data_IF_055443988509
#
_entry.id   IF_055443988509
#
_cell.length_a   1.000
_cell.length_b   1.000
_cell.length_c   1.000
_cell.angle_alpha   90.00
_cell.angle_beta   90.00
_cell.angle_gamma   90.00
#
_symmetry.space_group_name_H-M   'P 1'
#
loop_
_entity.id
_entity.type
_entity.pdbx_description
1 polymer ?
#
# COMPACT_ATOMS: atom_id res chain seq x y z
N UNK A 1 52.27 -17.57 -28.09
CA UNK A 1 52.67 -16.41 -26.93
C UNK A 1 51.85 -16.70 -25.56
N UNK A 2 52.84 -16.72 -24.46
CA UNK A 2 52.99 -15.93 -23.95
C UNK A 2 52.46 -14.84 -23.85
N UNK A 3 52.09 -13.61 -22.65
CA UNK A 3 52.70 -13.94 -21.26
C UNK A 3 51.58 -14.13 -20.12
N UNK A 4 52.14 -13.82 -18.61
CA UNK A 4 51.37 -13.71 -17.74
C UNK A 4 52.22 -12.81 -16.69
N UNK A 5 51.97 -12.94 -15.12
CA UNK A 5 52.57 -11.91 -14.02
C UNK A 5 52.10 -10.46 -14.43
N UNK A 6 51.64 -9.73 -13.07
CA UNK A 6 51.44 -9.85 -11.86
C UNK A 6 50.45 -9.41 -11.14
N UNK A 7 49.94 -9.54 -9.82
CA UNK A 7 50.92 -9.49 -8.18
C UNK A 7 51.23 -7.72 -8.47
N UNK A 8 50.79 -7.35 -6.92
CA UNK A 8 50.32 -7.34 -5.69
C UNK A 8 50.33 -5.87 -5.27
N UNK A 9 49.54 -5.73 -3.71
CA UNK A 9 49.74 -5.96 -3.15
C UNK A 9 49.41 -4.86 -1.67
N UNK A 10 48.27 -5.84 -0.81
CA UNK A 10 48.11 -4.93 0.99
C UNK A 10 47.45 -3.36 0.98
N UNK A 11 46.97 -3.30 1.80
CA UNK A 11 46.69 -3.13 2.94
C UNK A 11 45.72 -2.38 3.89
N UNK A 12 45.28 -2.91 4.92
CA UNK A 12 43.44 -1.97 5.05
C UNK A 12 44.40 -0.54 5.84
N UNK A 13 43.60 0.79 6.24
CA UNK A 13 43.64 1.79 7.00
C UNK A 13 42.90 1.24 8.50
N UNK A 14 43.38 1.92 9.80
CA UNK A 14 43.34 1.57 11.14
C UNK A 14 42.51 2.13 12.16
N UNK A 15 41.48 1.67 12.71
CA UNK A 15 40.84 2.57 13.70
C UNK A 15 41.56 3.39 14.77
N UNK A 16 41.83 4.48 14.80
CA UNK A 16 42.38 5.23 16.18
C UNK A 16 41.46 5.33 17.17
N UNK A 17 41.17 4.70 18.32
CA UNK A 17 40.68 5.52 19.39
C UNK A 17 41.54 5.84 20.71
N UNK A 18 41.11 6.64 21.48
CA UNK A 18 41.70 7.33 22.48
C UNK A 18 40.75 8.62 22.74
N UNK A 19 40.57 8.95 24.16
CA UNK A 19 40.11 8.02 25.22
C UNK A 19 39.27 8.90 26.05
N UNK A 20 38.90 8.00 26.71
CA UNK A 20 37.64 8.55 28.17
C UNK A 20 38.64 9.26 29.04
N UNK A 21 37.63 10.75 29.25
CA UNK A 21 38.45 11.83 30.16
C UNK A 21 37.13 11.78 31.20
N UNK A 22 37.44 11.33 32.33
CA UNK A 22 36.39 11.98 33.81
C UNK A 22 36.62 12.84 34.14
N UNK A 23 35.91 14.17 33.85
CA UNK A 23 35.22 15.37 34.62
C UNK A 23 34.03 15.35 35.98
N UNK A 24 34.33 14.97 36.84
CA UNK A 24 33.38 15.09 38.10
C UNK A 24 33.40 16.68 38.62
N UNK A 25 32.61 17.55 37.93
CA UNK A 25 32.37 19.06 38.24
C UNK A 25 31.01 19.26 39.33
N UNK A 26 31.17 20.10 40.43
CA UNK A 26 30.09 20.38 41.14
C UNK A 26 29.00 21.05 40.53
N UNK A 27 27.67 20.75 41.16
CA UNK A 27 26.62 21.20 40.90
C UNK A 27 26.23 22.37 42.03
N UNK A 28 26.49 23.82 41.84
CA UNK A 28 25.81 24.57 43.09
C UNK A 28 24.37 24.35 43.20
N UNK A 29 23.68 24.73 44.46
CA UNK A 29 22.26 24.26 44.50
C UNK A 29 20.95 25.64 44.16
N UNK A 30 19.90 25.18 43.81
CA UNK A 30 18.96 25.76 43.78
C UNK A 30 18.49 26.62 42.67
N UNK A 31 17.83 25.97 41.78
CA UNK A 31 16.78 26.65 41.33
C UNK A 31 16.10 25.34 40.28
N UNK A 32 14.98 25.95 41.10
CA UNK A 32 13.48 24.63 40.35
C UNK A 32 13.19 25.21 38.63
N UNK A 33 13.50 24.64 38.12
CA UNK A 33 12.50 24.44 36.25
C UNK A 33 10.68 23.46 36.83
N UNK A 34 9.87 24.33 36.46
CA UNK A 34 8.48 23.69 36.69
C UNK A 34 8.69 22.11 35.75
N UNK A 35 8.43 21.27 35.86
CA UNK A 35 7.93 20.14 35.16
C UNK A 35 7.03 19.69 34.59
N UNK A 36 6.99 20.57 33.12
CA UNK A 36 6.37 20.58 32.06
C UNK A 36 6.06 19.25 31.32
N UNK A 37 4.86 18.30 31.56
CA UNK A 37 4.63 17.16 31.02
C UNK A 37 4.94 17.17 29.16
N UNK A 38 6.02 16.87 28.83
CA UNK A 38 6.14 16.73 27.42
C UNK A 38 5.30 15.24 27.59
N UNK A 39 3.75 15.41 26.56
CA UNK A 39 3.28 14.45 25.82
C UNK A 39 3.93 14.22 24.52
N UNK A 40 4.22 12.99 24.27
CA UNK A 40 4.29 12.60 22.79
C UNK A 40 3.58 12.98 22.37
N UNK A 41 3.58 13.66 21.18
CA UNK A 41 2.61 14.15 20.11
C UNK A 41 2.09 12.94 19.42
N UNK A 42 1.25 12.32 19.62
CA UNK A 42 0.48 11.81 18.60
C UNK A 42 1.22 10.83 17.69
N UNK A 43 1.53 9.74 17.97
CA UNK A 43 1.01 8.42 17.52
C UNK A 43 -0.45 8.16 17.53
N UNK A 44 -0.66 7.63 15.96
CA UNK A 44 -2.02 7.49 16.17
C UNK A 44 -2.72 6.51 16.68
N UNK A 45 -3.63 6.70 17.69
CA UNK A 45 -3.81 5.70 18.72
C UNK A 45 -4.56 4.34 17.77
N UNK A 46 -4.39 3.80 17.52
CA UNK A 46 -4.31 2.42 16.81
C UNK A 46 -4.33 1.20 18.74
N UNK A 47 -5.82 1.17 19.28
CA UNK A 47 -5.81 0.52 20.14
C UNK A 47 -5.62 -0.48 20.10
N UNK A 48 -5.12 -1.40 21.25
CA UNK A 48 -4.38 -2.93 21.00
C UNK A 48 -5.41 -3.99 20.41
N UNK A 49 -6.42 -3.26 20.43
CA UNK A 49 -7.31 -4.34 19.92
C UNK A 49 -7.51 -4.24 18.43
N UNK A 50 -6.98 -3.17 17.49
CA UNK A 50 -6.87 -3.07 16.01
C UNK A 50 -5.75 -3.59 15.29
N UNK A 51 -5.04 -4.36 16.02
CA UNK A 51 -3.52 -5.09 16.35
C UNK A 51 -3.86 -6.51 16.38
N UNK A 52 -5.10 -7.06 16.04
CA UNK A 52 -5.40 -8.66 15.98
C UNK A 52 -5.63 -8.86 14.50
N UNK A 53 -5.78 -9.61 13.88
CA UNK A 53 -6.17 -9.76 12.49
C UNK A 53 -4.56 -9.76 11.69
N UNK A 54 -4.92 -9.75 10.33
CA UNK A 54 -4.39 -9.65 8.97
C UNK A 54 -4.19 -8.19 8.16
N UNK A 55 -3.27 -7.48 7.80
CA UNK A 55 -3.50 -6.40 7.12
C UNK A 55 -3.35 -6.43 5.25
N UNK A 56 -4.15 -6.18 5.02
CA UNK A 56 -4.40 -6.46 3.76
C UNK A 56 -4.29 -5.06 3.37
N UNK A 57 -3.14 -5.26 1.92
CA UNK A 57 -2.79 -4.11 1.39
C UNK A 57 -3.15 -4.28 -0.11
N UNK A 58 -4.12 -3.46 -0.76
CA UNK A 58 -4.41 -3.28 -2.06
C UNK A 58 -3.69 -2.19 -2.72
N UNK A 59 -3.56 -2.41 -4.17
CA UNK A 59 -3.53 -1.12 -5.11
C UNK A 59 -4.60 -0.53 -5.34
N UNK A 60 -4.20 1.33 -5.73
CA UNK A 60 -5.13 1.86 -5.59
C UNK A 60 -5.57 1.37 -7.01
N UNK A 61 -7.29 1.86 -7.69
CA UNK A 61 -8.03 1.60 -8.87
C UNK A 61 -7.32 2.62 -9.68
N UNK A 62 -7.13 1.98 -11.37
CA UNK A 62 -6.93 3.34 -12.71
C UNK A 62 -8.28 4.02 -12.73
N UNK A 63 -9.34 3.72 -13.44
CA UNK A 63 -10.67 4.79 -12.42
C UNK A 63 -11.30 4.54 -11.34
N UNK A 64 -11.71 5.61 -11.15
CA UNK A 64 -11.99 6.36 -9.49
C UNK A 64 -13.26 7.30 -9.51
N UNK A 65 -13.88 6.62 -9.35
CA UNK A 65 -15.52 6.81 -8.75
C UNK A 65 -15.24 8.66 -8.51
N UNK A 66 -16.26 9.42 -9.21
CA UNK A 66 -16.58 10.76 -8.72
C UNK A 66 -17.70 11.55 -8.00
N UNK A 67 -17.84 11.77 -7.39
CA UNK A 67 -19.12 11.97 -6.30
C UNK A 67 -19.46 13.81 -6.39
N UNK A 68 -20.56 14.18 -6.56
CA UNK A 68 -21.24 15.21 -7.34
C UNK A 68 -21.15 16.18 -6.21
N UNK A 69 -20.83 15.86 -5.01
CA UNK A 69 -20.90 16.59 -3.94
C UNK A 69 -20.51 15.58 -2.34
N UNK A 70 -19.95 16.86 -1.37
CA UNK A 70 -19.30 16.17 -0.27
C UNK A 70 -18.32 17.12 -0.21
N UNK A 71 -17.87 17.43 1.64
CA UNK A 71 -16.21 18.68 1.47
C UNK A 71 -14.95 17.69 0.52
N UNK A 72 -13.91 18.94 0.51
CA UNK A 72 -12.73 17.52 0.03
C UNK A 72 -12.22 17.03 1.46
N UNK A 73 -11.04 16.46 1.07
CA UNK A 73 -10.29 15.71 1.62
C UNK A 73 -9.32 16.61 3.03
N UNK A 74 -9.66 16.03 3.78
CA UNK A 74 -8.60 16.76 4.87
C UNK A 74 -7.08 16.45 5.49
N UNK A 75 -6.16 17.26 5.32
CA UNK A 75 -4.90 16.25 5.20
C UNK A 75 -4.59 15.82 6.81
N UNK A 76 -4.88 16.23 7.56
CA UNK A 76 -5.03 15.54 9.18
C UNK A 76 -5.99 14.41 9.59
N UNK A 77 -6.61 14.51 8.35
CA UNK A 77 -8.27 13.36 8.95
C UNK A 77 -7.77 12.05 8.16
N UNK A 78 -7.10 12.03 6.88
CA UNK A 78 -6.34 10.91 6.50
C UNK A 78 -5.43 10.04 7.87
N UNK A 79 -5.81 8.49 7.35
CA UNK A 79 -4.95 7.83 8.24
C UNK A 79 -3.72 7.87 8.09
N UNK A 80 -2.85 7.62 8.66
CA UNK A 80 -1.07 7.41 8.33
C UNK A 80 -0.75 9.45 8.53
N UNK A 81 -0.99 9.76 9.46
CA UNK A 81 -0.86 11.67 9.17
C UNK A 81 0.61 12.07 9.28
N UNK A 82 1.59 11.10 9.69
CA UNK A 82 3.00 10.77 9.36
C UNK A 82 3.29 10.88 8.03
N UNK A 83 2.36 10.89 7.04
CA UNK A 83 2.90 10.98 5.77
C UNK A 83 2.22 12.52 4.59
N UNK A 84 1.66 13.42 5.63
CA UNK A 84 0.86 14.60 5.43
C UNK A 84 2.11 15.83 4.76
N UNK A 85 3.48 15.91 5.20
CA UNK A 85 3.99 16.52 4.81
C UNK A 85 4.30 15.99 3.16
N UNK A 86 5.07 14.48 3.42
CA UNK A 86 5.09 13.62 1.68
C UNK A 86 3.87 13.93 0.72
N UNK A 87 2.54 13.77 1.15
CA UNK A 87 1.16 14.05 0.75
C UNK A 87 1.43 15.34 -0.11
N UNK A 88 2.04 16.35 0.89
CA UNK A 88 1.82 17.78 0.31
C UNK A 88 2.96 17.98 -0.68
N UNK A 89 4.32 17.32 -0.79
CA UNK A 89 5.08 16.93 -1.75
C UNK A 89 4.54 17.11 -3.05
N UNK A 90 4.23 16.02 -3.01
CA UNK A 90 3.13 14.63 -4.11
C UNK A 90 2.07 15.67 -5.12
N UNK A 91 1.13 16.46 -4.01
CA UNK A 91 0.16 17.03 -4.43
C UNK A 91 0.45 18.37 -5.49
N UNK A 92 1.67 18.93 -4.55
CA UNK A 92 2.32 20.15 -5.14
C UNK A 92 2.87 19.91 -6.51
N UNK A 93 3.80 19.08 -6.55
CA UNK A 93 4.29 18.27 -7.94
C UNK A 93 3.81 17.47 -8.80
N UNK A 94 2.74 16.57 -8.72
CA UNK A 94 1.35 16.73 -9.24
C UNK A 94 0.63 17.79 -9.68
N UNK A 95 -0.24 19.04 -8.97
CA UNK A 95 -0.30 20.05 -9.58
C UNK A 95 0.13 20.77 -10.72
N UNK A 96 1.66 20.95 -10.85
CA UNK A 96 2.32 21.18 -11.72
C UNK A 96 2.50 20.77 -12.85
N UNK A 97 2.79 19.20 -12.84
CA UNK A 97 2.78 18.57 -13.89
C UNK A 97 1.23 18.53 -14.87
N UNK A 98 0.38 18.48 -14.03
CA UNK A 98 -1.14 18.27 -14.37
C UNK A 98 -1.44 19.45 -15.13
N UNK A 99 -0.73 20.84 -15.21
CA UNK A 99 -1.25 22.02 -15.30
C UNK A 99 -0.17 22.55 -16.67
N UNK A 100 0.72 21.40 -16.85
CA UNK A 100 1.64 21.94 -18.54
C UNK A 100 1.16 21.29 -19.17
N UNK A 101 1.44 21.96 -20.88
CA UNK A 101 1.02 20.87 -21.94
C UNK A 101 1.61 19.83 -21.90
N UNK A 102 2.51 19.33 -21.77
CA UNK A 102 2.73 17.95 -21.78
C UNK A 102 2.07 16.23 -20.72
N UNK A 103 1.42 17.20 -19.96
CA UNK A 103 1.19 16.57 -18.57
C UNK A 103 0.23 15.44 -19.07
N UNK A 104 -0.15 15.09 -20.03
CA UNK A 104 -0.78 13.59 -20.73
C UNK A 104 0.38 12.81 -20.85
N UNK A 105 1.50 13.80 -21.10
CA UNK A 105 2.71 12.17 -21.83
C UNK A 105 3.14 12.38 -20.38
N UNK A 106 3.68 13.19 -20.07
CA UNK A 106 4.47 12.92 -18.22
C UNK A 106 3.68 12.11 -17.74
N UNK A 107 2.02 12.00 -17.41
CA UNK A 107 1.24 11.48 -16.37
C UNK A 107 1.14 9.55 -17.02
N UNK A 108 1.29 9.58 -18.78
CA UNK A 108 1.53 8.80 -19.16
C UNK A 108 0.01 8.15 -19.50
N UNK A 109 -0.73 9.23 -20.06
CA UNK A 109 -2.22 8.69 -20.02
C UNK A 109 -2.70 9.24 -21.64
N UNK A 110 -3.96 8.35 -22.27
CA UNK A 110 -4.99 8.76 -23.22
C UNK A 110 -5.45 9.98 -23.35
N UNK A 111 -5.80 10.79 -24.34
CA UNK A 111 -6.79 12.06 -24.15
C UNK A 111 -8.35 11.59 -23.23
N UNK A 112 -8.84 10.69 -23.45
CA UNK A 112 -9.96 10.20 -23.08
C UNK A 112 -9.65 10.17 -21.41
N UNK A 113 -8.72 10.37 -20.73
CA UNK A 113 -8.03 10.54 -19.33
C UNK A 113 -8.14 12.48 -19.07
N UNK A 114 -8.25 13.45 -20.43
CA UNK A 114 -7.95 14.75 -19.59
C UNK A 114 -8.95 15.42 -18.82
N UNK A 115 -10.05 14.90 -18.79
CA UNK A 115 -10.96 15.67 -17.06
C UNK A 115 -10.11 15.17 -15.98
N UNK A 116 -9.88 13.77 -15.88
CA UNK A 116 -9.03 13.41 -14.67
C UNK A 116 -7.88 14.12 -14.69
N UNK A 117 -6.97 14.36 -15.51
CA UNK A 117 -5.56 14.94 -15.38
C UNK A 117 -6.08 16.84 -15.06
N UNK A 118 -6.82 17.38 -16.03
CA UNK A 118 -7.85 18.18 -15.15
C UNK A 118 -7.86 18.57 -13.84
N UNK A 119 -8.43 17.54 -13.42
CA UNK A 119 -9.16 17.64 -11.71
C UNK A 119 -7.96 17.57 -11.15
N UNK A 120 -6.60 16.72 -11.29
CA UNK A 120 -5.54 16.96 -10.36
C UNK A 120 -4.95 18.31 -9.96
N UNK A 121 -5.38 19.56 -10.90
CA UNK A 121 -5.08 20.79 -10.40
C UNK A 121 -5.96 21.39 -9.28
N UNK A 122 -7.30 21.47 -9.34
CA UNK A 122 -8.38 21.46 -8.44
C UNK A 122 -8.43 20.36 -7.04
N UNK A 123 -7.68 19.57 -6.62
CA UNK A 123 -8.22 17.74 -5.68
C UNK A 123 -8.59 18.64 -4.71
N UNK A 124 -7.88 20.07 -4.05
CA UNK A 124 -7.74 20.57 -2.85
C UNK A 124 -9.50 21.20 -2.35
N UNK A 125 -10.37 21.02 -3.68
CA UNK A 125 -11.33 21.42 -3.47
C UNK A 125 -12.67 20.58 -4.54
N UNK A 126 -12.11 19.06 -4.99
CA UNK A 126 -12.26 18.50 -5.36
C UNK A 126 -13.64 17.62 -4.17
N UNK A 127 -15.23 17.05 -4.17
CA UNK A 127 -15.70 16.40 -3.50
C UNK A 127 -14.89 15.14 -2.96
N UNK A 128 -15.15 14.85 -1.51
CA UNK A 128 -14.05 13.68 -1.34
C UNK A 128 -14.85 12.60 -0.34
N UNK A 129 -14.80 11.46 -0.85
CA UNK A 129 -15.41 10.38 -0.53
C UNK A 129 -14.81 9.11 0.17
N UNK A 130 -15.64 8.36 0.95
CA UNK A 130 -14.40 7.13 1.40
C UNK A 130 -13.91 6.13 0.15
N UNK A 131 -12.44 5.88 0.54
CA UNK A 131 -11.85 5.40 -0.34
C UNK A 131 -12.40 4.10 -0.93
N UNK A 132 -12.97 3.20 -0.46
CA UNK A 132 -13.70 1.94 -1.04
C UNK A 132 -15.11 2.17 -1.55
N UNK A 133 -15.71 3.77 -1.62
CA UNK A 133 -16.73 3.76 -3.12
C UNK A 133 -15.42 5.02 -4.20
N UNK A 134 -14.68 5.20 -3.75
CA UNK A 134 -13.78 6.41 -4.82
C UNK A 134 -13.23 5.14 -5.21
N UNK A 135 -12.63 4.04 -5.18
CA UNK A 135 -11.90 2.67 -5.95
C UNK A 135 -12.14 1.97 -6.73
N UNK A 136 -12.61 2.15 -7.70
CA UNK A 136 -13.82 1.32 -8.25
C UNK A 136 -12.97 0.91 -9.92
N UNK A 137 -14.44 -0.53 -10.16
CA UNK A 137 -13.11 -1.38 -11.44
C UNK A 137 -12.83 -2.77 -10.89
N UNK A 138 -12.63 -3.57 -12.01
CA UNK A 138 -12.60 -5.42 -11.65
C UNK A 138 -11.87 -5.76 -9.90
N UNK A 139 -11.05 -5.26 -9.19
CA UNK A 139 -11.04 -5.62 -8.20
C UNK A 139 -11.60 -5.22 -7.03
N UNK A 140 -12.04 -3.80 -6.60
CA UNK A 140 -12.90 -3.40 -6.38
C UNK A 140 -14.54 -3.69 -6.47
N UNK A 141 -14.76 -4.00 -7.09
CA UNK A 141 -15.97 -4.91 -8.00
C UNK A 141 -16.04 -6.45 -7.76
N UNK A 142 -15.13 -7.12 -7.48
CA UNK A 142 -15.44 -8.37 -6.96
C UNK A 142 -15.06 -8.39 -5.77
N UNK A 143 -14.33 -7.06 -4.53
CA UNK A 143 -14.72 -7.40 -2.87
C UNK A 143 -16.01 -6.80 -2.91
N UNK A 144 -16.94 -6.12 -3.97
CA UNK A 144 -18.00 -5.79 -3.37
C UNK A 144 -18.14 -4.72 -1.98
N UNK A 145 -17.88 -4.17 -1.89
CA UNK A 145 -17.37 -3.44 -0.32
C UNK A 145 -19.04 -3.72 0.51
N UNK A 146 -19.90 -2.86 -0.77
CA UNK A 146 -21.87 -2.55 -0.36
C UNK A 146 -22.10 -3.38 -0.76
N UNK A 147 -22.24 -4.93 -0.81
CA UNK A 147 -22.46 -6.24 -0.73
C UNK A 147 -21.90 -6.80 0.72
N UNK A 148 -21.22 -6.81 0.98
CA UNK A 148 -20.47 -7.28 2.93
C UNK A 148 -21.51 -6.65 3.84
N UNK A 149 -21.47 -7.45 4.57
CA UNK A 149 -22.66 -7.43 6.30
C UNK A 149 -21.71 -6.18 6.93
N UNK A 150 -22.23 -5.95 7.54
CA UNK A 150 -21.76 -4.66 8.54
C UNK A 150 -20.40 -4.93 9.50
N UNK A 151 -20.07 -5.94 10.02
CA UNK A 151 -19.01 -6.63 10.29
C UNK A 151 -17.97 -7.21 9.43
N UNK A 152 -18.21 -7.47 8.29
CA UNK A 152 -17.70 -7.60 7.08
C UNK A 152 -17.16 -6.19 6.61
N UNK A 153 -18.22 -5.20 6.81
CA UNK A 153 -17.37 -3.97 6.31
C UNK A 153 -16.26 -2.91 7.10
N UNK A 154 -16.84 -3.57 8.76
CA UNK A 154 -15.49 -2.89 9.63
C UNK A 154 -14.27 -3.24 9.50
N UNK A 155 -14.41 -4.74 9.86
CA UNK A 155 -13.22 -5.44 9.07
C UNK A 155 -12.57 -5.00 7.82
N UNK A 156 -13.19 -4.92 6.73
CA UNK A 156 -12.14 -4.32 5.72
C UNK A 156 -11.92 -2.88 5.79
N UNK A 157 -12.64 -2.23 6.85
CA UNK A 157 -12.21 -0.30 6.81
C UNK A 157 -11.26 -0.37 8.07
N UNK A 158 -10.88 -1.62 9.00
CA UNK A 158 -9.89 -1.92 10.07
C UNK A 158 -8.51 -2.13 9.45
N UNK A 159 -8.65 -3.69 8.12
CA UNK A 159 -7.82 -4.36 7.76
C UNK A 159 -7.07 -3.32 6.29
N UNK A 160 -7.64 -3.07 5.74
CA UNK A 160 -7.27 -2.55 4.28
C UNK A 160 -6.85 -1.27 3.87
N UNK A 161 -5.60 -1.44 3.80
CA UNK A 161 -4.81 -0.61 3.58
C UNK A 161 -4.55 -0.20 1.79
N UNK A 162 -4.91 0.66 0.74
CA UNK A 162 -4.63 1.09 -0.12
C UNK A 162 -3.24 2.10 -0.29
N UNK A 163 -2.48 1.35 -0.79
CA UNK A 163 -0.85 1.94 -1.39
C UNK A 163 -0.53 2.52 -2.31
N UNK A 164 -1.51 3.86 -2.53
CA UNK A 164 -1.96 4.83 -3.66
C UNK A 164 -0.44 5.68 -3.86
N UNK A 165 -0.18 5.98 -4.81
CA UNK A 165 0.76 6.74 -5.74
C UNK A 165 0.88 8.17 -5.34
N UNK A 166 -0.04 8.68 -4.95
CA UNK A 166 -0.84 10.42 -4.64
C UNK A 166 -1.06 10.18 -3.07
N UNK A 167 -1.12 9.43 -2.14
CA UNK A 167 -1.51 9.25 -0.74
C UNK A 167 -0.36 8.35 -0.01
N UNK A 168 0.36 7.70 -0.54
CA UNK A 168 0.99 7.21 -0.41
C UNK A 168 0.46 5.60 0.64
N UNK A 169 -0.05 5.59 1.33
CA UNK A 169 -1.34 4.77 1.78
C UNK A 169 -2.07 5.64 2.12
N UNK A 170 -3.19 5.17 2.21
CA UNK A 170 -4.59 5.24 2.90
C UNK A 170 -5.51 4.01 3.36
N UNK A 171 -6.42 4.40 4.60
CA UNK A 171 -7.63 3.54 5.36
C UNK A 171 -7.94 3.42 4.18
N UNK A 172 -9.23 2.08 4.20
CA UNK A 172 -10.24 2.27 3.04
C UNK A 172 -11.97 2.69 3.24
N UNK A 173 -11.89 3.79 4.55
CA UNK A 173 -12.55 4.76 4.60
C UNK A 173 -12.08 6.11 4.69
N UNK A 174 -10.54 6.01 4.46
CA UNK A 174 -10.53 7.35 4.42
C UNK A 174 -10.80 8.29 3.23
N UNK A 175 -11.45 9.27 3.48
CA UNK A 175 -12.24 10.28 2.71
C UNK A 175 -11.01 11.06 1.42
N UNK A 176 -10.99 11.04 0.25
CA UNK A 176 -10.12 11.18 -0.64
C UNK A 176 -11.36 11.80 -1.87
N UNK A 177 -10.40 12.34 -2.58
CA UNK A 177 -10.79 13.21 -4.06
C UNK A 177 -10.37 11.86 -5.35
N UNK A 178 -11.14 11.51 -6.29
CA UNK A 178 -10.74 10.80 -7.26
C UNK A 178 -9.54 11.49 -7.77
N UNK A 179 -8.08 10.93 -8.36
CA UNK A 179 -7.23 11.79 -9.13
C UNK A 179 -6.55 10.29 -9.91
N UNK A 180 -5.68 11.27 -10.97
CA UNK A 180 -5.04 10.63 -12.05
C UNK A 180 -3.24 10.50 -11.72
N UNK A 181 -3.27 9.40 -11.35
CA UNK A 181 -1.92 9.69 -10.91
C UNK A 181 -1.12 7.80 -10.61
N UNK A 182 -0.14 7.45 -11.32
CA UNK A 182 0.13 5.78 -11.06
C UNK A 182 1.56 5.78 -10.67
N UNK A 183 2.01 4.54 -9.99
CA UNK A 183 2.92 4.40 -9.09
C UNK A 183 4.44 4.87 -10.19
N UNK A 184 4.29 4.46 -11.53
CA UNK A 184 5.18 4.54 -12.45
C UNK A 184 5.77 5.54 -13.01
N UNK A 185 5.06 7.19 -12.33
CA UNK A 185 5.24 8.29 -12.89
C UNK A 185 6.91 8.70 -12.09
N UNK A 186 7.23 9.61 -12.90
CA UNK A 186 8.39 10.43 -12.48
C UNK A 186 7.42 11.60 -12.04
N UNK A 187 7.38 12.54 -11.23
CA UNK A 187 7.03 14.16 -10.95
C UNK A 187 8.05 14.54 -10.85
N UNK A 188 8.63 15.84 -10.90
CA UNK A 188 9.89 16.49 -10.05
C UNK A 188 9.09 17.67 -9.33
N UNK A 189 10.08 18.04 -8.35
CA UNK A 189 11.29 17.95 -7.95
C UNK A 189 11.14 16.38 -7.16
N UNK A 190 10.23 15.67 -6.99
CA UNK A 190 9.54 13.97 -6.06
C UNK A 190 10.80 13.15 -6.91
N UNK A 191 11.13 13.17 -8.28
CA UNK A 191 11.28 11.88 -8.86
C UNK A 191 10.31 10.80 -8.98
N UNK A 192 10.82 9.47 -8.72
CA UNK A 192 10.27 8.25 -9.29
C UNK A 192 9.72 7.95 -8.14
N UNK A 193 8.26 7.67 -8.15
CA UNK A 193 7.31 7.59 -7.08
C UNK A 193 7.33 6.69 -6.08
N UNK A 194 7.76 5.54 -6.88
CA UNK A 194 7.88 4.19 -5.74
C UNK A 194 8.83 4.30 -5.23
N UNK A 195 10.06 4.80 -5.71
CA UNK A 195 11.41 4.68 -5.08
C UNK A 195 11.66 6.00 -4.01
N UNK A 196 10.50 6.76 -3.89
CA UNK A 196 10.48 7.79 -3.41
C UNK A 196 9.69 7.63 -2.25
N UNK A 197 8.47 7.06 -2.17
CA UNK A 197 7.18 6.39 -1.46
C UNK A 197 7.99 5.63 -0.37
N UNK A 198 8.68 4.41 -1.02
CA UNK A 198 9.64 3.60 0.25
C UNK A 198 10.39 4.28 0.76
N UNK A 199 10.73 5.75 1.03
CA UNK A 199 11.64 5.83 2.05
C UNK A 199 10.67 6.35 3.36
N UNK A 200 9.34 6.79 2.38
CA UNK A 200 8.74 7.24 3.77
C UNK A 200 7.60 6.36 4.34
N UNK A 201 7.15 5.45 3.31
CA UNK A 201 6.08 3.99 3.84
C UNK A 201 6.79 2.88 4.55
N UNK A 202 7.85 2.25 4.81
CA UNK A 202 8.70 1.02 5.34
C UNK A 202 8.39 1.75 6.59
N UNK A 203 8.51 2.80 7.17
CA UNK A 203 8.38 3.18 8.97
C UNK A 203 7.25 2.87 9.27
N UNK A 204 6.66 3.82 8.39
CA UNK A 204 5.07 3.53 8.94
C UNK A 204 3.90 3.12 8.80
N UNK A 205 3.84 1.78 7.61
CA UNK A 205 3.57 0.70 7.52
C UNK A 205 3.90 -0.73 8.07
N UNK A 206 5.33 -0.61 8.39
CA UNK A 206 5.97 -1.61 9.61
C UNK A 206 5.25 -1.14 10.74
N UNK A 207 5.61 -0.19 11.68
CA UNK A 207 4.53 0.74 12.62
C UNK A 207 2.68 0.05 12.24
N UNK A 208 2.48 0.49 11.76
CA UNK A 208 0.79 -0.12 11.83
C UNK A 208 0.82 -1.45 11.75
N UNK A 209 1.62 -2.46 10.77
CA UNK A 209 1.57 -3.73 10.91
C UNK A 209 1.65 -4.56 12.33
N UNK A 210 2.90 -4.23 12.82
CA UNK A 210 3.52 -5.21 13.96
C UNK A 210 4.06 -6.27 13.58
N UNK A 211 3.15 -7.47 14.06
CA UNK A 211 3.62 -8.51 14.20
C UNK A 211 2.65 -9.34 12.86
N UNK A 212 1.62 -8.17 12.96
CA UNK A 212 0.62 -9.02 12.04
C UNK A 212 0.94 -9.34 10.49
N UNK A 213 0.24 -10.49 9.81
CA UNK A 213 0.21 -11.14 8.22
C UNK A 213 -0.28 -10.45 7.72
N UNK A 214 1.08 -10.14 6.48
CA UNK A 214 0.45 -8.64 5.57
C UNK A 214 0.13 -9.62 4.16
N UNK A 215 -1.37 -10.00 3.72
CA UNK A 215 -1.47 -10.03 2.74
C UNK A 215 -1.04 -9.23 1.50
N UNK A 216 -0.45 -8.91 0.42
CA UNK A 216 -0.14 -8.28 -0.66
C UNK A 216 -0.32 -8.52 -2.08
N UNK A 217 -2.10 -8.16 -2.12
CA UNK A 217 -2.38 -8.00 -3.74
C UNK A 217 -1.98 -6.72 -4.17
N UNK A 218 -1.22 -6.37 -3.55
CA UNK A 218 -0.59 -5.47 -5.09
C UNK A 218 -0.09 -5.61 -6.25
N UNK A 219 -0.12 -4.59 -7.30
CA UNK A 219 0.85 -5.22 -8.48
C UNK A 219 1.72 -5.25 -8.41
N UNK A 220 3.22 -5.77 -9.18
CA UNK A 220 4.74 -4.80 -8.55
C UNK A 220 5.08 -3.87 -8.62
N UNK A 221 4.07 -2.74 -9.71
CA UNK A 221 3.97 -1.45 -10.03
C UNK A 221 3.79 -1.25 -8.23
N UNK A 222 2.80 -1.49 -7.66
CA UNK A 222 2.73 -0.76 -6.15
C UNK A 222 3.65 -1.09 -4.91
N UNK A 223 3.89 -2.60 -4.94
CA UNK A 223 5.00 -3.71 -4.11
C UNK A 223 6.23 -3.14 -4.21
N UNK A 224 6.51 -2.21 -5.16
CA UNK A 224 7.92 -1.35 -5.16
C UNK A 224 7.88 -0.80 -4.26
N UNK A 225 6.51 0.25 -3.84
CA UNK A 225 6.62 1.32 -3.17
C UNK A 225 6.81 0.99 -1.52
N UNK A 226 6.57 -0.05 -0.98
CA UNK A 226 6.35 -0.57 0.11
C UNK A 226 6.77 -2.24 0.81
N UNK A 227 7.91 -2.58 0.86
CA UNK A 227 8.33 -3.88 0.89
C UNK A 227 7.87 -4.23 2.69
N UNK A 228 7.62 -5.07 3.66
CA UNK A 228 7.98 -4.88 4.99
C UNK A 228 9.33 -5.05 5.31
N UNK A 229 9.75 -4.77 6.38
CA UNK A 229 10.85 -5.19 7.04
C UNK A 229 10.68 -6.53 7.85
N UNK A 230 9.82 -6.92 8.74
CA UNK A 230 9.62 -8.02 9.51
C UNK A 230 9.83 -9.25 8.14
N UNK A 231 9.23 -9.23 7.11
CA UNK A 231 9.24 -10.12 6.57
C UNK A 231 7.64 -10.96 6.23
N UNK A 232 6.77 -10.71 7.33
CA UNK A 232 5.70 -11.22 7.72
C UNK A 232 4.51 -10.66 6.72
N UNK A 233 4.53 -11.50 5.37
CA UNK A 233 4.00 -10.97 4.59
C UNK A 233 4.44 -11.83 3.24
N UNK A 234 2.71 -12.19 2.50
CA UNK A 234 2.49 -12.84 1.81
C UNK A 234 1.76 -12.47 -0.18
N UNK A 235 2.56 -12.24 -0.70
CA UNK A 235 1.95 -12.11 -2.26
C UNK A 235 1.03 -12.68 -2.92
N UNK A 236 -0.33 -12.49 -3.21
CA UNK A 236 -1.41 -12.76 -3.53
C UNK A 236 -0.84 -13.04 -5.04
N UNK A 237 -0.70 -14.54 -5.66
CA UNK A 237 -0.28 -14.53 -7.09
C UNK A 237 -1.28 -15.16 -7.49
N UNK A 238 -1.46 -15.27 -8.87
CA UNK A 238 -2.91 -15.68 -9.37
C UNK A 238 -2.35 -15.80 -11.04
N UNK A 239 -2.75 -17.38 -11.30
CA UNK A 239 -2.52 -17.84 -12.53
C UNK A 239 -3.82 -18.55 -13.25
N UNK A 240 -4.00 -18.49 -14.44
CA UNK A 240 -4.76 -19.52 -15.46
C UNK A 240 -4.37 -20.42 -15.72
N UNK A 241 -4.72 -21.65 -16.01
CA UNK A 241 -4.31 -22.79 -16.57
C UNK A 241 -4.75 -22.35 -17.90
N UNK A 242 -3.43 -22.33 -19.13
CA UNK A 242 -3.91 -22.61 -20.50
C UNK A 242 -3.46 -22.89 -21.59
N UNK A 243 -3.67 -24.65 -21.64
CA UNK A 243 -3.75 -25.53 -22.45
C UNK A 243 -3.06 -26.36 -21.22
N UNK A 244 -3.29 -26.55 -20.09
CA UNK A 244 -2.69 -27.10 -18.65
C UNK A 244 -1.90 -26.29 -18.29
N UNK A 245 -0.65 -25.40 -18.43
CA UNK A 245 0.02 -24.68 -18.08
C UNK A 245 -0.35 -23.03 -17.58
N UNK A 246 0.27 -23.46 -16.40
CA UNK A 246 -0.15 -22.02 -15.69
C UNK A 246 0.24 -20.23 -16.14
N UNK A 247 -0.82 -19.71 -16.54
CA UNK A 247 -0.41 -17.87 -17.29
C UNK A 247 -0.65 -16.56 -16.20
N UNK A 248 0.02 -16.02 -15.76
CA UNK A 248 -0.65 -15.04 -15.47
C UNK A 248 -2.05 -13.94 -16.37
N UNK A 249 -3.00 -13.91 -16.02
CA UNK A 249 -4.10 -12.98 -16.94
C UNK A 249 -4.28 -12.32 -15.99
N UNK A 250 -3.99 -10.68 -16.31
CA UNK A 250 -3.87 -9.60 -15.64
C UNK A 250 -5.03 -8.80 -15.25
N UNK A 251 -6.37 -9.51 -16.60
CA UNK A 251 -8.12 -8.89 -15.40
C UNK A 251 -8.08 -10.61 -14.57
N UNK A 252 -8.26 -11.75 -14.73
CA UNK A 252 -8.21 -12.53 -13.64
C UNK A 252 -7.74 -12.49 -12.06
N UNK A 253 -6.13 -12.05 -12.22
CA UNK A 253 -5.09 -11.73 -11.09
C UNK A 253 -5.97 -10.43 -10.54
N UNK A 254 -6.53 -9.29 -11.02
CA UNK A 254 -7.07 -8.38 -10.35
C UNK A 254 -8.44 -8.63 -9.83
N UNK A 255 -9.45 -9.62 -10.50
CA UNK A 255 -10.85 -9.65 -10.03
C UNK A 255 -10.24 -11.16 -8.40
N UNK A 256 -9.68 -12.15 -8.58
CA UNK A 256 -9.43 -12.92 -7.51
C UNK A 256 -8.71 -12.14 -6.63
N UNK A 257 -7.94 -10.89 -6.31
CA UNK A 257 -7.22 -10.19 -5.35
C UNK A 257 -8.56 -10.23 -4.82
N UNK A 258 -9.30 -9.39 -5.65
CA UNK A 258 -10.10 -8.49 -4.68
C UNK A 258 -11.05 -9.30 -4.17
N UNK A 259 -11.81 -10.92 -4.86
CA UNK A 259 -12.07 -11.89 -4.17
C UNK A 259 -11.61 -12.15 -2.89
N UNK A 260 -10.06 -12.91 -2.73
CA UNK A 260 -9.66 -12.99 -1.57
C UNK A 260 -9.53 -11.75 -0.61
N UNK A 261 -9.55 -10.27 -0.61
CA UNK A 261 -9.71 -9.44 0.04
C UNK A 261 -10.91 -9.67 0.71
N UNK A 262 -12.15 -9.40 -0.17
CA UNK A 262 -13.90 -10.03 0.18
C UNK A 262 -13.83 -11.54 1.67
N UNK A 263 -13.09 -12.41 0.86
CA UNK A 263 -12.99 -13.35 1.57
C UNK A 263 -12.48 -13.36 3.32
N UNK A 264 -11.09 -12.58 3.09
CA UNK A 264 -10.69 -12.72 4.26
C UNK A 264 -11.78 -11.53 5.38
N UNK A 265 -11.89 -10.27 4.78
CA UNK A 265 -12.70 -9.55 5.67
C UNK A 265 -14.43 -10.25 6.22
N UNK A 266 -14.77 -11.12 5.37
CA UNK A 266 -16.00 -12.26 5.44
C UNK A 266 -16.04 -13.16 6.65
N UNK A 267 -14.31 -13.64 7.20
CA UNK A 267 -13.65 -14.47 8.38
C UNK A 267 -14.33 -13.96 9.29
N UNK A 268 -14.65 -14.76 10.72
CA UNK A 268 -15.00 -14.32 11.84
C UNK A 268 -13.47 -14.73 12.59
N UNK A 269 -12.54 -15.65 11.78
CA UNK A 269 -11.38 -16.10 12.76
C UNK A 269 -10.06 -15.54 11.01
N UNK A 270 -8.95 -14.60 11.55
CA UNK A 270 -8.45 -13.79 10.55
C UNK A 270 -6.88 -14.81 10.96
N UNK A 271 -6.52 -15.30 9.73
CA UNK A 271 -5.38 -16.35 9.63
C UNK A 271 -4.01 -15.51 10.42
N UNK A 272 -3.31 -15.97 10.78
CA UNK A 272 -2.16 -15.19 11.77
C UNK A 272 -0.77 -15.38 10.91
N UNK A 273 -0.59 -16.18 10.34
CA UNK A 273 0.57 -17.07 9.67
C UNK A 273 0.47 -17.07 8.12
N UNK A 274 1.12 -17.18 7.06
CA UNK A 274 1.07 -17.74 5.98
C UNK A 274 0.39 -19.48 5.84
N UNK A 275 0.46 -20.28 6.19
CA UNK A 275 0.12 -21.50 6.57
C UNK A 275 -1.74 -21.47 7.03
N UNK A 276 -1.64 -20.82 7.86
CA UNK A 276 -3.52 -20.94 7.85
C UNK A 276 -4.08 -19.97 6.37
N UNK A 277 -3.79 -18.99 6.26
CA UNK A 277 -3.85 -18.48 5.09
C UNK A 277 -3.98 -19.14 3.79
N UNK A 278 -3.07 -20.13 3.82
CA UNK A 278 -3.00 -21.13 2.49
C UNK A 278 -3.99 -22.37 2.77
N UNK A 279 -3.99 -22.64 4.03
CA UNK A 279 -4.89 -23.58 4.49
C UNK A 279 -6.49 -23.03 4.52
N UNK A 280 -6.89 -21.34 4.44
CA UNK A 280 -8.07 -21.07 4.47
C UNK A 280 -8.22 -20.72 2.71
N UNK A 281 -7.54 -20.31 2.15
CA UNK A 281 -7.14 -20.10 0.60
C UNK A 281 -8.24 -21.45 0.00
N UNK A 282 -7.52 -22.67 0.41
CA UNK A 282 -7.81 -24.09 -0.65
C UNK A 282 -8.88 -24.63 0.07
N UNK A 283 -9.63 -23.81 1.00
CA UNK A 283 -11.54 -23.85 1.23
C UNK A 283 -11.94 -23.25 0.06
N UNK A 284 -11.71 -22.23 -1.01
CA UNK A 284 -11.88 -21.67 -2.24
C UNK A 284 -11.61 -21.74 -3.34
N UNK A 285 -10.29 -21.80 -3.74
CA UNK A 285 -9.59 -22.23 -4.66
C UNK A 285 -8.05 -23.16 -4.54
N UNK A 286 -7.31 -23.85 -5.73
CA UNK A 286 -6.33 -24.72 -6.01
C UNK A 286 -5.71 -23.53 -5.49
N UNK A 287 -4.56 -23.43 -4.30
CA UNK A 287 -3.50 -22.39 -3.93
C UNK A 287 -2.54 -23.51 -3.32
N UNK A 288 -1.39 -22.89 -3.30
CA UNK A 288 0.43 -22.93 -3.13
C UNK A 288 0.64 -22.32 -2.84
N UNK A 289 2.00 -22.39 -1.19
CA UNK A 289 2.56 -21.56 -1.15
C UNK A 289 4.37 -21.79 -2.20
N UNK A 290 4.78 -20.60 -1.74
CA UNK A 290 5.99 -20.61 -2.67
C UNK A 290 6.77 -19.26 -2.14
N UNK A 291 8.70 -19.56 -1.98
CA UNK A 291 9.38 -18.29 -1.46
C UNK A 291 10.24 -18.15 -2.82
N UNK A 292 10.34 -17.03 -3.00
CA UNK A 292 11.27 -17.14 -4.06
C UNK A 292 12.31 -15.58 -3.37
N UNK A 293 13.13 -14.94 -4.32
CA UNK A 293 13.75 -13.66 -3.78
C UNK A 293 13.64 -12.60 -3.64
N UNK A 294 11.97 -12.60 -3.40
CA UNK A 294 10.47 -11.62 -3.71
C UNK A 294 10.31 -11.85 -2.45
N UNK A 295 10.60 -12.63 -1.67
CA UNK A 295 9.47 -13.06 -0.64
C UNK A 295 8.82 -14.50 -0.96
N UNK A 296 7.35 -14.63 0.03
CA UNK A 296 6.47 -15.90 0.35
C UNK A 296 5.32 -15.35 -0.49
N UNK A 297 4.67 -16.15 -0.91
CA UNK A 297 3.68 -15.86 -1.93
C UNK A 297 2.85 -17.07 -1.60
N UNK A 298 1.38 -16.53 -2.02
CA UNK A 298 0.22 -17.54 -2.24
C UNK A 298 -0.23 -17.62 -3.37
N UNK A 299 -0.45 -18.56 -4.61
CA UNK A 299 -0.48 -18.85 -5.97
C UNK A 299 -1.30 -19.77 -6.39
N UNK A 300 -2.65 -18.86 -6.35
CA UNK A 300 -3.52 -19.35 -7.01
C UNK A 300 -3.96 -19.78 -8.16
N UNK A 301 -4.15 -20.96 -8.52
CA UNK A 301 -4.14 -21.39 -9.76
C UNK A 301 -5.65 -21.43 -10.53
N UNK A 302 -6.19 -20.77 -11.19
CA UNK A 302 -7.95 -21.02 -11.92
C UNK A 302 -8.01 -22.01 -12.96
N UNK A 303 -8.78 -22.14 -13.24
CA UNK A 303 -9.06 -23.36 -13.95
C UNK A 303 -9.12 -22.68 -15.34
N UNK A 304 -9.33 -23.32 -16.49
CA UNK A 304 -9.33 -23.11 -18.19
C UNK A 304 -10.58 -22.10 -18.61
N UNK A 305 -11.25 -22.85 -17.89
CA UNK A 305 -12.83 -21.95 -18.26
C UNK A 305 -13.39 -21.37 -17.12
N UNK A 306 -12.74 -20.94 -16.17
CA UNK A 306 -12.98 -20.11 -15.28
C UNK A 306 -13.72 -18.73 -15.59
N UNK A 307 -14.47 -18.69 -15.18
CA UNK A 307 -15.40 -17.25 -15.57
C UNK A 307 -15.86 -16.32 -14.40
N UNK A 308 -16.24 -14.90 -14.57
CA UNK A 308 -16.30 -13.91 -13.60
C UNK A 308 -17.34 -14.17 -12.87
N UNK A 309 -17.86 -14.63 -11.35
CA UNK A 309 -19.19 -14.53 -10.62
C UNK A 309 -18.91 -12.73 -9.93
N UNK A 310 -19.50 -11.79 -10.54
CA UNK A 310 -19.57 -10.40 -9.96
C UNK A 310 -20.65 -10.82 -8.51
N UNK A 311 -19.93 -10.15 -7.14
CA UNK A 311 -20.97 -10.38 -5.90
C UNK A 311 -22.60 -9.30 -6.45
N UNK A 312 -22.78 -8.66 -7.13
CA UNK A 312 -24.00 -8.16 -7.44
C UNK A 312 -25.24 -9.22 -8.01
N UNK A 313 -24.61 -10.18 -9.10
CA UNK A 313 -24.82 -11.14 -9.79
C UNK A 313 -25.16 -12.15 -8.83
N UNK A 314 -24.02 -12.92 -7.82
CA UNK A 314 -24.80 -13.94 -7.08
C UNK A 314 -25.31 -13.21 -5.64
N UNK A 315 -25.52 -11.91 -5.39
CA UNK A 315 -26.74 -11.64 -4.29
C UNK A 315 -28.21 -11.22 -5.05
N UNK A 316 -28.18 -11.16 -6.58
CA UNK A 316 -29.71 -11.52 -7.30
C UNK A 316 -29.97 -12.74 -7.66
N UNK A 317 -28.73 -13.98 -7.79
CA UNK A 317 -29.30 -15.36 -7.84
C UNK A 317 -29.46 -15.37 -9.29
N UNK A 318 -28.52 -14.95 -10.20
CA UNK A 318 -28.20 -15.17 -11.27
C UNK A 318 -27.31 -15.21 -12.09
#
# INVERSE_FOLDING_TARGET
MRHAVAWSSHSPFILRAAPATTAISRLPKGIMPLAGRLHPMGIGAWTASTLEGVLILLPPSEGKTAHASGDPFEMSALSFPQLGEARGEVLAALRTVSAAEDAMQVLGVGASLAEEVARNITLHREPAAQAHDVYSGVLFEALGYSTLDAAAQRRADESIVVVSALWGAVGFADRIPPYRLSMGVKLEPVGKLASWWKKRLTPVLDARAGDQLIVDARSSTYAAAYKPSNGNSVAVNVFQLRNGTPKVVSHFAKHTRGEVARFLVEQETEPANAQELLDLANTRWDATLSEDKKGLALNIVLAEDHQFTSPAKAAAGV
#
